data_IF_499092201310
#
_entry.id   IF_499092201310
#
_cell.length_a   1.000
_cell.length_b   1.000
_cell.length_c   1.000
_cell.angle_alpha   90.00
_cell.angle_beta   90.00
_cell.angle_gamma   90.00
#
_symmetry.space_group_name_H-M   'P 1'
#
loop_
_entity.id
_entity.type
_entity.pdbx_description
1 polymer ?
#
# COMPACT_ATOMS: atom_id res chain seq x y z
N UNK A 1 -0.35 1.92 19.69
CA UNK A 1 0.47 1.13 18.51
C UNK A 1 1.41 -0.09 17.84
N UNK A 2 2.19 -0.23 20.00
CA UNK A 2 2.83 -1.30 20.30
C UNK A 2 1.69 -2.39 20.44
N UNK A 3 0.75 -2.65 20.47
CA UNK A 3 -0.44 -3.78 20.74
C UNK A 3 -0.71 -4.56 19.81
N UNK A 4 -0.96 -5.89 19.95
CA UNK A 4 -1.31 -6.92 19.08
C UNK A 4 -3.03 -5.88 18.22
N UNK A 5 -2.71 -5.82 17.44
CA UNK A 5 -3.66 -5.64 16.63
C UNK A 5 -5.09 -6.25 16.41
N UNK A 6 -6.44 -5.55 16.41
CA UNK A 6 -7.23 -6.05 16.62
C UNK A 6 -7.39 -6.44 15.12
N UNK A 7 -8.02 -8.01 14.77
CA UNK A 7 -7.72 -8.47 14.11
C UNK A 7 -9.64 -8.07 13.14
N UNK A 8 -9.95 -8.32 12.10
CA UNK A 8 -11.34 -8.42 11.51
C UNK A 8 -11.77 -9.65 11.94
N UNK A 9 -13.17 -9.77 12.43
CA UNK A 9 -14.34 -10.79 13.04
C UNK A 9 -13.95 -11.94 11.45
N UNK A 10 -14.03 -11.53 10.62
CA UNK A 10 -14.34 -12.47 9.42
C UNK A 10 -12.51 -12.60 8.85
N UNK A 11 -11.55 -12.68 9.37
CA UNK A 11 -10.25 -13.31 9.24
C UNK A 11 -10.04 -14.36 8.99
N UNK A 12 -10.65 -15.13 9.65
CA UNK A 12 -10.19 -16.66 9.35
C UNK A 12 -11.20 -17.64 7.92
N UNK A 13 -12.68 -17.16 7.96
CA UNK A 13 -13.41 -17.45 7.28
C UNK A 13 -13.08 -16.78 5.50
N UNK A 14 -12.45 -15.63 5.47
CA UNK A 14 -12.03 -14.89 4.62
C UNK A 14 -10.81 -15.50 3.83
N UNK A 15 -10.31 -15.81 4.57
CA UNK A 15 -9.14 -16.43 4.12
C UNK A 15 -8.90 -17.76 3.51
N UNK A 16 -9.46 -18.28 3.82
CA UNK A 16 -9.68 -19.42 3.48
C UNK A 16 -10.54 -19.14 1.79
N UNK A 17 -11.86 -18.15 1.69
CA UNK A 17 -12.01 -18.41 0.59
C UNK A 17 -11.12 -17.65 -0.08
N UNK A 18 -10.64 -16.77 0.28
CA UNK A 18 -9.67 -15.72 -0.78
C UNK A 18 -8.40 -16.35 -1.16
N UNK A 19 -7.75 -17.37 -0.67
CA UNK A 19 -6.50 -18.04 -0.91
C UNK A 19 -6.99 -19.15 -1.83
N UNK A 20 -8.12 -19.34 -2.20
CA UNK A 20 -8.38 -20.51 -2.70
C UNK A 20 -9.42 -19.77 -4.22
N UNK A 21 -9.82 -18.53 -4.17
CA UNK A 21 -10.17 -17.79 -5.27
C UNK A 21 -9.28 -17.14 -6.05
N UNK A 22 -8.31 -16.81 -5.34
CA UNK A 22 -6.95 -16.43 -6.38
C UNK A 22 -6.32 -17.41 -6.57
N UNK A 23 -5.97 -18.80 -6.09
CA UNK A 23 -5.65 -19.51 -6.38
C UNK A 23 -5.92 -20.15 -7.64
N UNK A 24 -7.64 -20.41 -7.78
CA UNK A 24 -8.51 -20.53 -8.81
C UNK A 24 -7.96 -19.75 -10.12
N UNK A 25 -8.31 -18.40 -9.56
CA UNK A 25 -8.36 -17.41 -10.58
C UNK A 25 -7.33 -17.02 -11.56
N UNK A 26 -5.84 -17.35 -10.98
CA UNK A 26 -4.98 -17.54 -11.33
C UNK A 26 -4.52 -18.32 -12.05
N UNK A 27 -4.87 -19.61 -12.28
CA UNK A 27 -4.17 -20.71 -11.91
C UNK A 27 -3.07 -21.32 -11.64
N UNK A 28 -3.05 -21.30 -10.07
CA UNK A 28 -1.34 -21.17 -9.87
C UNK A 28 -1.54 -22.89 -9.01
N UNK A 29 -0.41 -23.43 -9.44
CA UNK A 29 -0.26 -24.68 -8.91
C UNK A 29 0.40 -24.64 -7.58
N UNK A 30 0.17 -26.18 -7.02
CA UNK A 30 0.60 -26.23 -5.82
C UNK A 30 1.02 -25.36 -5.02
N UNK A 31 2.80 -25.17 -5.45
CA UNK A 31 3.78 -24.75 -4.78
C UNK A 31 3.46 -23.28 -5.19
N UNK A 32 2.97 -22.77 -6.21
CA UNK A 32 2.39 -21.26 -5.83
C UNK A 32 1.48 -20.92 -5.04
N UNK A 33 0.17 -21.70 -4.78
CA UNK A 33 -0.55 -22.07 -4.11
C UNK A 33 -0.07 -21.61 -2.48
N UNK A 34 0.73 -22.76 -2.47
CA UNK A 34 1.10 -22.63 -1.05
C UNK A 34 2.02 -21.23 -0.53
N UNK A 35 3.22 -20.26 -1.77
CA UNK A 35 3.22 -19.39 -1.85
C UNK A 35 2.34 -18.36 -1.34
N UNK A 36 1.17 -18.48 -1.72
CA UNK A 36 0.11 -17.01 -1.81
C UNK A 36 -0.58 -17.52 -0.37
N UNK A 37 -1.28 -18.26 0.25
CA UNK A 37 -1.58 -18.87 1.58
C UNK A 37 -0.50 -17.94 2.85
N UNK A 38 0.70 -18.27 2.30
CA UNK A 38 1.87 -17.76 3.22
C UNK A 38 2.58 -16.01 3.54
N UNK A 39 1.50 -15.57 1.78
CA UNK A 39 2.07 -14.14 1.97
C UNK A 39 0.50 -13.44 2.81
N UNK A 40 -0.36 -13.94 2.89
CA UNK A 40 -1.53 -13.95 3.74
C UNK A 40 -1.52 -12.43 3.73
N UNK A 41 -2.16 -12.25 2.82
CA UNK A 41 -2.54 -10.47 2.33
C UNK A 41 -4.13 -10.71 3.28
N UNK A 42 -4.86 -11.82 3.40
CA UNK A 42 -5.86 -11.39 4.35
C UNK A 42 -5.87 -11.44 5.85
N UNK A 43 -4.52 -11.59 6.36
CA UNK A 43 -4.12 -11.25 7.70
C UNK A 43 -3.87 -9.30 7.68
N UNK A 44 -2.79 -9.05 6.96
CA UNK A 44 -2.52 -7.28 6.64
C UNK A 44 -3.86 -6.73 6.21
N UNK A 45 -4.44 -7.04 5.18
CA UNK A 45 -6.32 -6.76 5.39
C UNK A 45 -7.12 -6.19 7.07
N UNK A 46 -6.83 -7.77 7.18
CA UNK A 46 -7.81 -7.63 8.75
C UNK A 46 -7.11 -6.59 9.71
N UNK A 47 -5.72 -6.12 10.09
CA UNK A 47 -5.59 -5.29 11.06
C UNK A 47 -6.03 -3.93 10.15
N UNK A 48 -5.68 -4.10 8.62
CA UNK A 48 -5.93 -2.34 8.25
C UNK A 48 -7.63 -2.18 8.50
N UNK A 49 -8.55 -3.32 8.27
CA UNK A 49 -10.36 -3.24 8.23
C UNK A 49 -10.75 -3.72 9.36
N UNK A 50 -10.07 -3.89 10.52
CA UNK A 50 -10.28 -4.08 11.69
C UNK A 50 -11.95 -3.88 12.36
N UNK A 51 -12.22 -3.51 11.79
CA UNK A 51 -13.88 -2.71 11.75
C UNK A 51 -15.05 -2.92 10.82
N UNK A 52 -14.57 -3.41 9.59
CA UNK A 52 -15.01 -3.71 7.85
C UNK A 52 -16.04 -4.71 8.70
N UNK A 53 -17.74 -4.62 7.55
CA UNK A 53 -18.24 -6.15 7.65
C UNK A 53 -17.08 -6.54 6.94
N UNK A 54 -17.65 -7.93 6.60
CA UNK A 54 -17.14 -9.12 5.53
C UNK A 54 -17.25 -8.70 4.60
N UNK A 55 -18.31 -8.51 3.64
CA UNK A 55 -18.10 -7.87 2.46
C UNK A 55 -17.31 -6.72 1.75
N UNK A 56 -17.40 -6.30 2.53
CA UNK A 56 -15.99 -4.67 2.45
C UNK A 56 -14.86 -5.29 2.43
N UNK A 57 -14.29 -5.87 3.58
CA UNK A 57 -13.39 -6.67 3.79
C UNK A 57 -12.83 -7.47 2.80
N UNK A 58 -13.81 -8.76 2.68
CA UNK A 58 -13.65 -9.32 0.76
C UNK A 58 -13.12 -8.74 0.11
N UNK A 59 -13.59 -7.68 -0.21
CA UNK A 59 -13.34 -7.05 -1.39
C UNK A 59 -12.11 -6.06 -1.27
N UNK A 60 -12.07 -5.63 0.08
CA UNK A 60 -10.43 -4.99 -0.11
C UNK A 60 -9.35 -6.43 -0.38
N UNK A 61 -10.05 -7.47 0.53
CA UNK A 61 -8.55 -8.40 0.38
C UNK A 61 -8.49 -8.98 -1.04
N UNK A 62 -9.80 -9.38 -1.73
CA UNK A 62 -9.38 -9.31 -3.28
C UNK A 62 -8.52 -8.64 -4.43
N UNK A 63 -8.82 -7.22 -4.47
CA UNK A 63 -8.03 -5.91 -4.53
C UNK A 63 -6.36 -6.35 -4.15
N UNK A 64 -6.34 -6.59 -2.60
CA UNK A 64 -4.80 -6.82 -2.03
C UNK A 64 -4.23 -7.81 -3.36
N UNK A 65 -4.93 -9.56 -3.78
CA UNK A 65 -4.34 -10.35 -3.81
C UNK A 65 -3.81 -9.73 -5.27
N UNK A 66 -4.68 -8.91 -6.53
CA UNK A 66 -4.38 -8.00 -7.26
C UNK A 66 -3.21 -7.43 -7.38
N UNK A 67 -2.95 -6.03 -6.66
CA UNK A 67 -2.26 -5.48 -6.32
C UNK A 67 -0.94 -5.90 -6.55
N UNK A 68 -0.33 -7.07 -5.65
CA UNK A 68 0.37 -7.70 -5.42
C UNK A 68 0.99 -8.83 -6.60
N UNK A 69 -0.08 -8.95 -7.15
CA UNK A 69 0.29 -9.96 -8.84
C UNK A 69 0.49 -8.61 -9.99
N UNK A 70 0.22 -7.62 -10.27
CA UNK A 70 0.39 -6.57 -10.81
C UNK A 70 1.71 -6.19 -10.58
N UNK A 71 1.69 -5.75 -9.18
CA UNK A 71 3.04 -5.34 -8.82
C UNK A 71 4.50 -6.17 -9.44
N UNK A 72 4.33 -7.53 -9.00
CA UNK A 72 5.26 -8.08 -9.54
C UNK A 72 5.98 -8.63 -10.89
N UNK A 73 4.82 -8.27 -11.51
CA UNK A 73 4.80 -8.11 -13.12
C UNK A 73 6.10 -7.08 -13.58
N UNK A 74 6.12 -5.71 -12.44
CA UNK A 74 6.98 -4.83 -12.85
C UNK A 74 8.12 -5.22 -11.52
N UNK A 75 8.23 -5.71 -11.15
CA UNK A 75 9.49 -6.05 -10.10
C UNK A 75 10.59 -7.47 -10.72
N UNK A 76 9.31 -8.71 -11.11
CA UNK A 76 10.41 -9.59 -11.01
C UNK A 76 9.84 -10.38 -12.54
N UNK A 77 8.89 -9.41 -13.07
CA UNK A 77 8.23 -9.87 -14.53
C UNK A 77 8.55 -9.46 -15.71
N UNK A 78 7.82 -9.30 -16.93
CA UNK A 78 8.34 -9.33 -18.26
C UNK A 78 8.10 -7.24 -18.49
N UNK A 79 7.81 -6.76 -17.29
CA UNK A 79 7.64 -4.79 -17.08
C UNK A 79 9.19 -4.38 -17.21
N UNK A 80 9.78 -5.21 -15.62
CA UNK A 80 10.74 -4.68 -14.89
C UNK A 80 11.76 -3.55 -15.95
N UNK A 81 12.15 -3.99 -17.22
CA UNK A 81 13.14 -3.30 -17.82
C UNK A 81 12.56 -2.99 -19.03
N UNK A 82 11.40 -2.98 -19.09
CA UNK A 82 10.25 -2.64 -20.86
C UNK A 82 9.26 -1.29 -20.67
N UNK A 83 9.84 -0.29 -20.39
CA UNK A 83 8.82 0.88 -20.60
C UNK A 83 7.89 0.76 -21.51
N UNK A 84 8.07 0.39 -22.73
CA UNK A 84 7.23 0.14 -23.71
C UNK A 84 5.53 -0.86 -23.12
N UNK A 85 6.15 -1.48 -22.79
CA UNK A 85 5.55 -2.60 -22.17
C UNK A 85 4.53 -2.62 -20.76
N UNK A 86 5.32 -1.89 -20.01
CA UNK A 86 4.66 -1.56 -19.10
C UNK A 86 3.79 -0.08 -19.16
N UNK A 87 4.29 0.81 -20.22
CA UNK A 87 2.95 1.57 -20.19
C UNK A 87 1.85 1.12 -21.05
N UNK A 88 2.10 0.24 -21.95
CA UNK A 88 0.89 -0.49 -22.79
C UNK A 88 0.09 -1.08 -21.66
N UNK A 89 0.93 -1.96 -20.61
CA UNK A 89 -0.12 -2.73 -19.32
C UNK A 89 -0.79 -1.51 -18.93
N UNK A 90 -0.36 -0.38 -18.18
CA UNK A 90 -0.88 0.68 -17.57
C UNK A 90 -2.35 0.85 -18.29
N UNK A 91 -1.99 1.42 -19.40
CA UNK A 91 -3.04 2.15 -20.13
C UNK A 91 -4.03 0.87 -20.42
N UNK A 92 -4.41 0.07 -20.23
CA UNK A 92 -4.91 -1.10 -20.30
C UNK A 92 -5.51 -1.25 -19.41
N UNK A 93 -4.91 -0.97 -18.44
CA UNK A 93 -5.26 -1.22 -16.52
C UNK A 93 -6.51 0.22 -16.79
N UNK A 94 -5.75 1.27 -16.84
CA UNK A 94 -6.27 2.24 -16.34
C UNK A 94 -7.82 2.62 -17.48
N UNK A 95 -8.18 1.76 -18.49
CA UNK A 95 -8.97 2.12 -19.48
C UNK A 95 -10.31 1.00 -18.64
N UNK A 96 -10.00 -0.02 -17.55
CA UNK A 96 -10.97 -0.18 -16.89
C UNK A 96 -11.46 -0.31 -16.15
N UNK A 97 -11.15 1.08 -15.81
CA UNK A 97 -11.84 1.95 -14.26
C UNK A 97 -12.73 3.25 -15.61
N UNK A 98 -13.01 2.92 -16.65
CA UNK A 98 -14.08 3.83 -17.78
C UNK A 98 -15.22 2.89 -17.36
N UNK A 99 -16.61 3.06 -17.60
CA UNK A 99 -18.00 2.76 -17.52
C UNK A 99 -18.14 1.84 -18.52
N UNK A 100 -17.45 1.95 -19.40
CA UNK A 100 -17.82 1.37 -20.74
C UNK A 100 -16.58 0.48 -21.39
N UNK A 101 -15.80 -0.29 -20.48
CA UNK A 101 -14.82 -1.08 -20.63
C UNK A 101 -15.47 -2.53 -20.81
N UNK A 102 -15.41 -3.43 -22.21
CA UNK A 102 -15.79 -4.79 -22.22
C UNK A 102 -14.98 -5.60 -21.45
N UNK A 103 -16.12 -6.36 -21.46
CA UNK A 103 -15.79 -7.75 -20.44
C UNK A 103 -14.38 -8.11 -20.68
N UNK A 104 -13.35 -8.29 -19.78
CA UNK A 104 -12.20 -9.36 -19.95
C UNK A 104 -11.82 -10.63 -19.59
N UNK A 105 -12.13 -11.41 -20.76
CA UNK A 105 -12.09 -12.80 -20.27
C UNK A 105 -10.62 -13.54 -19.49
N UNK A 106 -11.05 -14.31 -18.50
CA UNK A 106 -10.02 -14.09 -17.47
C UNK A 106 -8.68 -15.51 -18.41
N UNK A 107 -9.19 -15.84 -19.11
CA UNK A 107 -8.07 -16.83 -20.05
C UNK A 107 -7.12 -16.16 -20.99
N UNK A 108 -7.57 -15.02 -21.04
CA UNK A 108 -6.69 -13.93 -22.17
C UNK A 108 -6.00 -13.28 -21.34
N UNK A 109 -6.06 -12.32 -19.90
CA UNK A 109 -5.40 -11.76 -18.92
C UNK A 109 -6.21 -11.96 -17.64
N UNK A 110 -5.83 -13.05 -16.78
CA UNK A 110 -6.59 -13.46 -15.31
C UNK A 110 -6.19 -12.10 -14.44
N UNK A 111 -4.63 -11.54 -14.81
CA UNK A 111 -4.62 -9.89 -13.74
C UNK A 111 -5.32 -8.82 -14.40
N UNK A 112 -6.06 -8.61 -15.03
CA UNK A 112 -6.79 -7.53 -15.76
C UNK A 112 -8.53 -7.89 -15.67
N UNK A 113 -8.40 -9.25 -15.66
CA UNK A 113 -10.04 -9.68 -15.27
C UNK A 113 -9.78 -9.75 -13.69
N UNK A 114 -9.05 -9.97 -12.86
CA UNK A 114 -9.04 -9.67 -11.54
C UNK A 114 -9.54 -8.19 -11.30
N UNK A 115 -9.00 -7.33 -11.91
CA UNK A 115 -8.78 -5.99 -11.51
C UNK A 115 -10.21 -5.73 -11.75
N UNK A 116 -11.31 -5.96 -13.20
CA UNK A 116 -11.75 -5.67 -13.84
C UNK A 116 -13.18 -5.77 -12.67
N UNK A 117 -13.00 -7.51 -12.34
CA UNK A 117 -13.98 -7.73 -11.48
C UNK A 117 -13.96 -6.92 -9.71
N UNK A 118 -12.92 -6.25 -9.37
CA UNK A 118 -12.50 -5.94 -8.20
C UNK A 118 -12.83 -4.51 -8.22
N UNK A 119 -12.97 -3.56 -9.00
CA UNK A 119 -13.17 -2.55 -9.81
C UNK A 119 -14.51 -2.25 -9.32
N UNK A 120 -15.10 -3.46 -10.38
CA UNK A 120 -16.75 -3.25 -10.62
C UNK A 120 -17.40 -3.20 -9.03
N UNK A 121 -16.38 -4.56 -8.41
CA UNK A 121 -17.57 -4.86 -6.77
C UNK A 121 -16.89 -3.39 -5.92
N UNK A 122 -16.04 -2.86 -6.21
CA UNK A 122 -15.20 -1.52 -5.43
C UNK A 122 -16.50 -0.67 -5.44
N UNK A 123 -16.66 -0.14 -6.96
CA UNK A 123 -17.49 1.03 -7.40
C UNK A 123 -19.16 0.95 -7.02
N UNK A 124 -19.70 -0.27 -7.23
CA UNK A 124 -21.09 -0.59 -6.64
C UNK A 124 -20.96 -0.09 -5.15
N UNK A 125 -20.24 -0.05 -4.07
CA UNK A 125 -20.30 0.12 -2.76
C UNK A 125 -19.91 1.52 -2.56
N UNK A 126 -18.55 1.77 -3.66
CA UNK A 126 -18.05 3.05 -2.49
C UNK A 126 -18.85 4.23 -3.16
N UNK A 127 -18.55 5.44 -2.37
CA UNK A 127 -18.94 6.71 -3.44
C UNK A 127 -18.61 7.57 -3.95
N UNK A 128 -18.95 8.26 -4.95
CA UNK A 128 -18.28 9.06 -6.14
C UNK A 128 -17.22 9.42 -6.16
N UNK A 129 -17.18 9.94 -4.80
CA UNK A 129 -15.68 11.01 -4.21
C UNK A 129 -14.61 9.81 -3.74
N UNK A 130 -14.62 8.80 -3.02
CA UNK A 130 -14.15 7.55 -2.80
C UNK A 130 -13.83 6.95 -4.84
N UNK A 131 -14.57 6.80 -5.24
CA UNK A 131 -14.16 6.40 -6.58
C UNK A 131 -13.42 7.26 -6.84
N UNK A 132 -13.27 8.61 -7.07
CA UNK A 132 -12.88 9.69 -7.91
C UNK A 132 -11.00 9.41 -7.39
N UNK A 133 -11.26 8.98 -6.19
CA UNK A 133 -9.62 9.43 -4.89
C UNK A 133 -9.20 8.18 -5.29
N UNK A 134 -9.52 7.10 -5.22
CA UNK A 134 -9.34 5.50 -5.48
C UNK A 134 -8.51 5.70 -6.62
N UNK A 135 -9.03 5.88 -8.50
CA UNK A 135 -9.07 6.20 -9.59
C UNK A 135 -7.38 7.43 -9.59
N UNK A 136 -7.45 8.48 -8.66
CA UNK A 136 -6.51 9.23 -9.15
C UNK A 136 -5.23 8.62 -8.44
N UNK A 137 -5.04 8.16 -6.93
CA UNK A 137 -3.67 7.20 -6.26
C UNK A 137 -3.88 6.21 -7.01
N UNK A 138 -4.71 5.11 -7.66
CA UNK A 138 -4.37 4.72 -8.50
C UNK A 138 -3.50 4.85 -9.54
N UNK A 139 -3.72 5.84 -10.41
CA UNK A 139 -3.30 6.69 -11.36
C UNK A 139 -1.57 6.77 -10.88
N UNK A 140 -1.58 7.89 -10.03
CA UNK A 140 -0.77 8.26 -9.01
C UNK A 140 0.74 6.85 -8.73
N UNK A 141 0.29 5.55 -8.02
CA UNK A 141 0.59 4.51 -8.48
C UNK A 141 1.09 4.12 -9.63
N UNK A 142 0.75 3.87 -10.83
CA UNK A 142 0.70 3.80 -11.68
C UNK A 142 2.29 4.72 -12.52
N UNK A 143 2.17 5.75 -12.31
CA UNK A 143 2.97 6.96 -12.45
C UNK A 143 4.62 6.74 -11.98
N UNK A 144 4.55 6.19 -10.39
CA UNK A 144 5.20 5.11 -9.88
C UNK A 144 6.03 4.24 -10.14
N UNK A 145 5.29 3.44 -10.79
CA UNK A 145 5.68 1.71 -11.33
C UNK A 145 6.79 1.97 -12.70
N UNK A 146 5.77 2.96 -13.69
CA UNK A 146 6.71 3.90 -15.06
C UNK A 146 8.08 4.32 -14.44
N UNK A 147 8.02 5.23 -13.83
CA UNK A 147 9.41 5.60 -12.92
C UNK A 147 10.24 4.64 -12.46
N UNK A 148 9.74 3.57 -11.92
CA UNK A 148 10.32 2.29 -11.40
C UNK A 148 10.82 1.74 -12.71
N UNK A 149 10.15 1.48 -13.63
CA UNK A 149 10.59 1.29 -14.48
C UNK A 149 11.94 1.28 -15.84
N UNK A 150 11.54 2.82 -15.57
CA UNK A 150 12.81 3.83 -16.50
C UNK A 150 14.29 3.70 -15.80
N UNK A 151 14.05 4.04 -14.47
CA UNK A 151 15.01 3.98 -13.18
C UNK A 151 16.14 2.38 -13.58
N UNK A 152 15.31 1.64 -13.87
CA UNK A 152 16.05 0.16 -13.70
C UNK A 152 16.08 0.34 -15.16
N UNK A 153 15.89 0.55 -16.49
CA UNK A 153 16.29 -0.04 -17.48
C UNK A 153 17.41 1.47 -18.07
N UNK A 154 17.39 2.50 -16.83
CA UNK A 154 18.70 3.29 -17.52
C UNK A 154 19.62 3.23 -16.74
N UNK A 155 19.53 1.97 -15.26
CA UNK A 155 20.26 2.14 -14.21
C UNK A 155 20.60 3.83 -13.59
N UNK A 156 19.92 4.32 -13.56
CA UNK A 156 19.79 5.42 -12.63
C UNK A 156 20.34 5.61 -11.56
N UNK A 157 21.71 6.12 -10.81
CA UNK A 157 21.80 6.13 -9.88
C UNK A 157 20.74 7.59 -8.91
N UNK A 158 19.73 7.31 -7.94
CA UNK A 158 18.97 8.00 -7.46
C UNK A 158 20.08 8.60 -6.15
N UNK A 159 19.49 10.30 -5.87
CA UNK A 159 19.95 10.17 -4.07
C UNK A 159 19.08 10.19 -3.44
N UNK A 160 19.41 9.96 -2.18
CA UNK A 160 18.35 9.30 -1.26
C UNK A 160 16.87 10.39 -1.02
N UNK A 161 16.81 12.17 -1.78
CA UNK A 161 15.85 12.38 -2.13
C UNK A 161 15.09 12.35 -3.03
N UNK A 162 15.33 12.09 -3.75
CA UNK A 162 14.85 11.35 -5.67
C UNK A 162 14.25 9.88 -4.81
N UNK A 163 15.08 8.81 -4.53
CA UNK A 163 14.56 7.81 -3.25
C UNK A 163 13.49 7.96 -2.95
N UNK A 164 13.56 9.06 -1.56
CA UNK A 164 12.31 8.90 -0.96
C UNK A 164 11.12 9.38 -2.41
N UNK A 165 11.23 9.81 -2.88
CA UNK A 165 10.03 10.79 -3.71
C UNK A 165 9.63 9.44 -4.47
N UNK A 166 10.08 8.83 -5.09
CA UNK A 166 9.57 8.05 -6.44
C UNK A 166 9.02 6.64 -5.29
N UNK A 167 9.95 6.21 -3.86
CA UNK A 167 9.32 4.95 -3.46
C UNK A 167 7.87 5.36 -2.46
N UNK A 168 7.36 6.95 -2.35
CA UNK A 168 6.24 7.37 -1.67
C UNK A 168 5.08 7.13 -3.11
N UNK A 169 5.34 7.15 -4.40
CA UNK A 169 4.41 6.48 -5.59
C UNK A 169 4.23 5.20 -5.40
N UNK A 170 5.34 4.54 -5.52
CA UNK A 170 5.70 3.48 -6.19
C UNK A 170 5.59 2.21 -5.03
N UNK A 171 4.94 2.92 -3.60
CA UNK A 171 5.29 1.38 -2.44
C UNK A 171 3.79 1.12 -2.59
N UNK A 172 2.47 1.84 -3.11
CA UNK A 172 1.21 1.50 -3.27
C UNK A 172 0.51 1.53 -1.88
N UNK A 173 1.18 2.35 -0.79
CA UNK A 173 0.56 3.02 0.14
C UNK A 173 -0.45 3.84 -0.01
N UNK A 174 -1.02 4.89 -0.77
CA UNK A 174 -1.88 5.70 -0.92
C UNK A 174 -3.45 4.92 -1.60
N UNK A 175 -3.00 4.11 -2.73
CA UNK A 175 -4.48 3.51 -3.02
C UNK A 175 -4.62 2.53 -2.11
N UNK A 176 -4.12 1.94 -1.13
CA UNK A 176 -4.00 1.21 -0.34
C UNK A 176 -5.20 1.97 0.67
N UNK A 177 -4.62 2.80 1.19
CA UNK A 177 -5.11 3.95 2.46
C UNK A 177 -6.37 4.19 1.72
N UNK A 178 -6.59 4.68 0.55
CA UNK A 178 -8.18 4.88 0.07
C UNK A 178 -9.37 3.44 0.32
N UNK A 179 -8.72 2.73 0.25
CA UNK A 179 -9.51 1.53 0.60
C UNK A 179 -10.17 1.28 2.34
N UNK A 180 -9.39 2.37 3.13
CA UNK A 180 -9.56 1.84 4.56
C UNK A 180 -10.97 2.72 4.94
N UNK A 181 -11.10 3.76 4.13
CA UNK A 181 -12.72 4.37 3.77
C UNK A 181 -13.71 4.18 3.50
N UNK A 182 -13.46 3.15 2.65
CA UNK A 182 -14.31 1.58 1.25
C UNK A 182 -14.68 1.33 2.62
N UNK A 183 -13.72 0.70 3.15
CA UNK A 183 -13.78 -0.67 3.88
C UNK A 183 -14.65 -0.67 5.19
N UNK A 184 -14.41 0.71 5.64
CA UNK A 184 -15.09 0.95 7.43
C UNK A 184 -16.09 1.89 6.92
N UNK A 185 -16.78 1.73 6.01
CA UNK A 185 -17.82 2.46 5.48
C UNK A 185 -18.09 4.25 6.04
N UNK A 186 -17.38 4.63 6.15
CA UNK A 186 -17.15 6.15 6.49
C UNK A 186 -16.83 6.98 5.37
N UNK A 187 -17.16 8.27 5.33
CA UNK A 187 -17.05 9.38 4.54
C UNK A 187 -16.24 10.58 5.03
N UNK A 188 -15.53 10.65 4.53
CA UNK A 188 -14.34 12.08 4.77
C UNK A 188 -14.29 12.76 3.58
N UNK A 189 -14.83 14.57 4.60
CA UNK A 189 -15.10 15.28 3.48
C UNK A 189 -13.24 15.69 2.73
N UNK A 190 -13.63 16.28 1.03
CA UNK A 190 -12.29 16.39 0.72
C UNK A 190 -11.48 17.77 1.11
N UNK A 191 -12.11 18.92 1.74
CA UNK A 191 -11.23 19.90 3.02
C UNK A 191 -10.80 18.58 4.47
N UNK A 192 -11.29 17.93 4.43
CA UNK A 192 -10.34 17.31 5.65
C UNK A 192 -9.19 16.54 4.96
N UNK A 193 -9.41 15.91 3.86
CA UNK A 193 -8.34 15.10 3.25
C UNK A 193 -7.01 16.01 2.65
N UNK A 194 -7.75 17.07 1.73
CA UNK A 194 -6.85 18.14 1.37
C UNK A 194 -5.92 18.76 2.59
N UNK A 195 -6.29 18.94 3.96
CA UNK A 195 -5.76 19.71 4.94
C UNK A 195 -4.27 19.17 4.85
N UNK A 196 -3.30 20.18 5.23
CA UNK A 196 -1.92 20.03 5.03
C UNK A 196 -1.32 18.79 6.14
N UNK A 197 -2.16 18.92 7.63
CA UNK A 197 -1.89 17.88 8.46
C UNK A 197 -2.20 16.36 7.73
N UNK A 198 -3.38 16.39 7.17
CA UNK A 198 -4.27 14.89 6.66
C UNK A 198 -2.75 14.47 5.60
N UNK A 199 -2.55 15.41 4.70
CA UNK A 199 -1.54 14.96 3.82
C UNK A 199 -0.54 14.69 4.16
N UNK A 200 0.08 15.40 5.20
CA UNK A 200 1.50 15.06 5.79
C UNK A 200 1.39 13.94 6.05
N UNK A 201 0.15 13.27 7.21
CA UNK A 201 0.24 12.14 7.93
C UNK A 201 -0.12 11.10 6.93
N UNK A 202 -0.38 11.01 5.64
CA UNK A 202 -0.61 10.09 4.97
C UNK A 202 0.77 9.81 4.21
N UNK A 203 1.60 10.99 3.41
CA UNK A 203 3.02 11.28 3.50
C UNK A 203 4.41 10.07 4.59
N UNK A 204 3.77 10.09 5.86
CA UNK A 204 4.60 9.96 6.90
C UNK A 204 4.33 8.50 6.98
N UNK A 205 2.87 8.09 6.67
CA UNK A 205 2.57 6.64 6.91
C UNK A 205 2.93 6.18 5.45
N UNK A 206 3.16 6.45 4.73
CA UNK A 206 3.83 5.99 3.16
C UNK A 206 5.49 5.51 3.53
N UNK A 207 5.76 6.78 4.38
CA UNK A 207 7.41 6.85 4.45
C UNK A 207 7.87 5.62 5.54
N UNK A 208 7.13 5.29 6.41
CA UNK A 208 6.84 3.99 7.53
C UNK A 208 6.73 2.75 6.55
N UNK A 209 5.89 2.87 5.62
CA UNK A 209 5.43 1.33 5.02
C UNK A 209 6.97 1.41 3.98
N UNK A 210 7.34 1.82 3.46
CA UNK A 210 8.49 2.02 2.37
C UNK A 210 9.63 1.53 3.31
N UNK A 211 9.49 1.95 4.69
CA UNK A 211 11.12 2.31 5.18
C UNK A 211 10.86 0.55 5.88
N UNK A 212 10.33 0.57 6.68
CA UNK A 212 9.77 -1.37 7.01
C UNK A 212 10.23 -2.11 5.98
N UNK A 213 9.32 -1.60 4.50
CA UNK A 213 9.72 -2.71 3.41
C UNK A 213 11.38 -3.14 3.19
N UNK A 214 11.69 -1.85 2.58
CA UNK A 214 13.15 -1.75 2.37
C UNK A 214 14.39 -2.30 3.35
N UNK A 215 13.87 -2.50 4.69
CA UNK A 215 14.70 -3.24 5.74
C UNK A 215 14.27 -4.28 5.88
N UNK A 216 13.34 -5.15 5.77
CA UNK A 216 12.90 -6.44 5.33
C UNK A 216 12.99 -7.35 4.19
N UNK A 217 13.11 -6.68 3.29
CA UNK A 217 13.41 -6.95 1.68
C UNK A 217 14.65 -6.72 1.26
N UNK A 218 15.94 -6.29 2.36
CA UNK A 218 17.38 -5.55 1.72
C UNK A 218 17.99 -7.67 1.56
N UNK A 219 17.35 -8.78 2.44
CA UNK A 219 18.14 -10.08 2.04
C UNK A 219 17.56 -10.25 0.41
N UNK A 220 16.11 -10.08 -0.07
CA UNK A 220 15.64 -10.45 -1.51
C UNK A 220 16.01 -9.87 -2.29
N UNK A 221 16.30 -8.30 -2.16
CA UNK A 221 16.73 -7.13 -3.06
C UNK A 221 17.98 -7.84 -3.32
N UNK A 222 19.15 -7.83 -1.93
CA UNK A 222 20.53 -8.30 -2.78
C UNK A 222 20.90 -9.63 -3.41
N UNK A 223 19.98 -10.79 -3.19
CA UNK A 223 19.61 -11.99 -4.01
C UNK A 223 19.62 -11.84 -5.11
N UNK A 224 17.92 -11.10 -5.40
CA UNK A 224 17.87 -10.46 -6.91
C UNK A 224 18.73 -9.48 -7.97
N UNK A 225 19.69 -8.51 -7.07
CA UNK A 225 20.31 -7.50 -7.46
C UNK A 225 19.52 -6.59 -7.86
N UNK A 226 18.44 -5.89 -6.53
CA UNK A 226 17.82 -5.09 -6.56
C UNK A 226 18.33 -3.73 -6.17
N UNK A 227 19.06 -2.57 -6.86
CA UNK A 227 19.57 -2.09 -6.19
C UNK A 227 18.62 -0.63 -5.38
N UNK A 228 17.25 -0.79 -5.66
CA UNK A 228 16.50 0.21 -5.56
C UNK A 228 15.78 0.04 -3.92
N UNK A 229 17.18 0.24 -2.65
CA UNK A 229 16.43 -0.10 -1.51
C UNK A 229 17.47 0.79 -1.18
N UNK A 230 16.74 1.71 0.12
CA UNK A 230 17.62 2.84 1.10
C UNK A 230 18.52 2.87 1.65
N UNK A 231 18.76 1.27 2.23
CA UNK A 231 20.03 1.07 2.69
C UNK A 231 21.13 1.12 1.40
N UNK A 232 20.98 0.22 0.74
CA UNK A 232 21.76 0.15 -0.37
C UNK A 232 22.13 1.71 -0.78
N UNK A 233 21.08 2.47 -1.08
CA UNK A 233 21.84 3.55 -1.85
C UNK A 233 22.99 4.41 -1.03
N UNK A 234 22.24 4.00 0.39
CA UNK A 234 23.12 4.94 1.25
C UNK A 234 24.53 3.84 1.49
N UNK A 235 24.38 3.10 1.84
CA UNK A 235 26.03 2.05 1.30
C UNK A 235 26.66 2.60 0.02
N UNK A 236 26.24 2.64 -0.58
CA UNK A 236 26.92 2.92 -2.15
C UNK A 236 27.41 4.47 -1.97
N UNK A 237 26.86 5.51 -1.51
CA UNK A 237 27.76 6.64 -0.93
C UNK A 237 29.14 7.08 -0.63
N UNK A 238 29.53 5.56 -0.49
CA UNK A 238 30.71 5.47 0.31
C UNK A 238 30.87 5.69 1.81
N UNK A 239 29.66 5.21 2.72
CA UNK A 239 29.81 5.74 4.17
C UNK A 239 30.00 4.12 4.42
N UNK A 240 30.98 4.22 5.59
CA UNK A 240 31.49 2.74 6.51
C UNK A 240 30.61 2.39 7.08
N UNK A 241 30.35 0.93 7.39
CA UNK A 241 29.66 0.66 8.72
C UNK A 241 28.43 0.87 8.95
N UNK A 242 27.76 1.28 7.53
CA UNK A 242 26.36 2.48 7.78
C UNK A 242 25.37 2.07 7.52
N UNK A 243 25.32 0.60 7.60
CA UNK A 243 23.93 -0.03 7.74
C UNK A 243 23.57 -0.04 8.94
N UNK A 244 24.55 -0.01 10.04
CA UNK A 244 24.02 0.43 11.18
C UNK A 244 23.24 1.43 11.82
N UNK A 245 24.42 2.37 11.44
CA UNK A 245 23.85 3.73 11.33
C UNK A 245 22.48 4.29 10.75
N UNK A 246 22.14 3.65 9.42
CA UNK A 246 21.24 4.02 8.47
C UNK A 246 19.86 3.05 9.56
N UNK A 247 20.40 2.02 10.12
CA UNK A 247 19.36 1.58 11.12
C UNK A 247 19.23 2.17 12.40
N UNK A 248 19.76 2.87 12.75
CA UNK A 248 19.90 4.22 14.02
C UNK A 248 18.61 4.54 13.44
N UNK A 249 19.28 5.40 12.42
CA UNK A 249 18.64 6.88 12.16
C UNK A 249 17.30 6.72 11.55
N UNK A 250 16.38 5.59 10.60
CA UNK A 250 15.76 5.03 10.18
C UNK A 250 14.65 4.57 11.45
N UNK A 251 15.14 4.13 12.70
CA UNK A 251 14.86 3.86 13.78
C UNK A 251 14.43 5.48 15.01
N UNK A 252 15.69 5.82 14.38
CA UNK A 252 15.04 7.66 14.76
C UNK A 252 14.10 8.52 14.00
N UNK A 253 13.65 8.13 12.39
CA UNK A 253 13.07 8.74 11.61
C UNK A 253 11.36 7.81 12.39
N UNK A 254 11.24 6.63 12.73
CA UNK A 254 10.56 5.82 13.49
C UNK A 254 9.96 6.40 15.33
N UNK A 255 11.21 6.68 15.70
CA UNK A 255 11.01 7.65 17.00
C UNK A 255 10.30 8.61 16.37
N UNK A 256 10.60 9.72 15.63
CA UNK A 256 9.78 10.74 15.68
C UNK A 256 8.35 10.56 15.19
N UNK A 257 7.78 9.70 14.75
CA UNK A 257 6.44 9.42 14.25
C UNK A 257 6.16 9.04 15.68
N UNK A 258 6.49 8.39 16.46
CA UNK A 258 6.54 7.90 17.54
C UNK A 258 6.09 8.96 18.77
N UNK A 259 7.36 9.79 19.01
CA UNK A 259 6.93 10.94 19.57
C UNK A 259 5.98 12.12 19.33
N UNK A 260 5.77 12.04 18.70
CA UNK A 260 4.24 12.87 17.84
C UNK A 260 2.87 11.89 18.09
N UNK A 261 2.82 10.74 18.23
CA UNK A 261 2.00 10.13 18.83
C UNK A 261 2.07 9.71 20.62
N UNK A 262 2.96 9.86 21.26
CA UNK A 262 2.90 10.09 22.73
C UNK A 262 3.04 11.45 22.89
N UNK A 263 4.05 11.89 22.62
CA UNK A 263 4.29 13.58 23.06
C UNK A 263 2.69 14.34 22.44
N UNK A 264 2.47 14.48 21.72
CA UNK A 264 1.14 15.03 21.47
C UNK A 264 -0.28 14.94 22.58
N UNK A 265 0.03 13.74 23.07
CA UNK A 265 -1.09 13.53 24.28
C UNK A 265 -0.65 13.63 25.70
N UNK A 266 0.85 14.07 25.42
CA UNK A 266 1.05 13.99 27.08
C UNK A 266 1.59 15.47 27.19
N UNK A 267 2.17 16.12 26.58
CA UNK A 267 2.74 17.80 26.65
C UNK A 267 1.94 18.63 27.19
N UNK A 268 0.57 18.37 27.65
CA UNK A 268 -0.25 19.44 27.61
C UNK A 268 -1.00 20.22 26.79
N UNK A 269 0.27 20.80 25.62
CA UNK A 269 0.17 21.30 24.54
C UNK A 269 -1.28 21.35 23.81
N UNK A 270 -1.33 20.74 23.14
CA UNK A 270 -2.79 20.31 21.95
C UNK A 270 -4.14 20.51 22.97
N UNK A 271 -3.92 19.06 24.17
CA UNK A 271 -5.42 18.52 24.70
C UNK A 271 -5.31 18.95 26.28
N UNK A 272 -4.29 19.57 26.41
CA UNK A 272 -3.88 19.84 27.96
C UNK A 272 -4.64 18.79 28.99
N UNK A 273 -5.20 18.81 29.71
CA UNK A 273 -5.48 17.70 31.07
C UNK A 273 -6.58 16.76 30.10
N UNK A 274 -7.28 16.56 28.90
CA UNK A 274 -7.46 15.75 28.40
C UNK A 274 -7.02 14.76 27.74
N UNK A 275 -5.45 14.61 27.49
CA UNK A 275 -4.78 14.12 25.91
C UNK A 275 -5.14 12.83 26.79
N UNK A 276 -4.76 11.97 27.90
CA UNK A 276 -4.93 10.92 28.30
C UNK A 276 -6.18 9.92 27.93
N UNK A 277 -7.38 10.89 27.91
CA UNK A 277 -8.61 10.66 27.94
C UNK A 277 -8.89 10.87 26.56
N UNK A 278 -8.55 11.29 25.80
CA UNK A 278 -8.55 11.40 24.35
C UNK A 278 -8.10 10.47 23.86
N UNK A 279 -6.71 9.71 23.99
CA UNK A 279 -6.00 8.60 24.16
C UNK A 279 -6.43 7.22 24.19
N UNK A 280 -7.49 7.61 24.80
CA UNK A 280 -7.62 6.38 25.57
C UNK A 280 -9.25 5.84 24.87
N UNK A 281 -9.85 6.70 24.62
CA UNK A 281 -11.28 6.60 24.07
C UNK A 281 -11.54 6.68 22.37
N UNK A 282 -10.53 7.80 22.17
CA UNK A 282 -10.14 7.91 20.76
C UNK A 282 -11.48 8.98 20.61
N UNK A 283 -11.74 9.70 21.33
CA UNK A 283 -13.01 11.17 21.44
C UNK A 283 -12.30 12.23 21.84
N UNK A 284 -12.59 13.00 20.83
CA UNK A 284 -12.44 14.26 21.02
C UNK A 284 -13.33 15.15 20.88
N UNK A 285 -13.56 16.40 21.82
CA UNK A 285 -14.86 16.93 22.18
C UNK A 285 -14.08 18.54 21.62
N UNK A 286 -15.23 18.66 20.33
CA UNK A 286 -14.96 20.21 20.07
C UNK A 286 -15.82 21.26 20.54
N UNK A 287 -14.91 22.44 20.84
CA UNK A 287 -16.03 23.58 21.23
C UNK A 287 -17.44 23.82 20.08
N UNK A 288 -18.26 23.86 21.12
CA UNK A 288 -19.46 24.19 20.33
C UNK A 288 -19.55 25.82 19.86
#
# INVERSE_FOLDING_TARGET
>A
MSVEPLLNPYYERVKVEADAWAAMIYGLDERMTKRNVKANFTYMNAIWASHADEEAYRKMVDWHHWVFAFDDQFDEGPFKEDAYLAQREIDATIAIMTDEHPPIPNESCPIRHVFQTTWKRLSERADPGQQERWIKNYKDYCTGLIRQVEIQKTRKRLTVDEYIDFRRQSIGAMPSCSLVEYACGITISQSVLDHPSSVECEKISADLVFLVNDVLSLRKDLELGVEHNLILLIKNQGLTDQEAVVLRYVEGCRNIALDNLYWSYKSGRYLKDEGPLVRATRILNLPA
#
